data_IF_622807022139
#
_entry.id   IF_622807022139
#
_cell.length_a   1.000
_cell.length_b   1.000
_cell.length_c   1.000
_cell.angle_alpha   90.00
_cell.angle_beta   90.00
_cell.angle_gamma   90.00
#
_symmetry.space_group_name_H-M   'P 1'
#
loop_
_entity.id
_entity.type
_entity.pdbx_description
1 polymer ?
#
# COMPACT_ATOMS: atom_id res chain seq x y z
N UNK A 1 13.48 -13.89 -7.81
CA UNK A 1 13.01 -12.40 -6.97
C UNK A 1 11.70 -13.04 -6.87
N UNK A 2 11.41 -13.67 -5.64
CA UNK A 2 10.41 -13.50 -4.53
C UNK A 2 9.97 -12.71 -3.97
N UNK A 3 8.62 -11.64 -4.40
CA UNK A 3 8.17 -10.32 -3.98
C UNK A 3 7.80 -10.88 -2.68
N UNK A 4 7.45 -11.79 -1.47
CA UNK A 4 6.63 -11.98 -0.40
C UNK A 4 6.05 -10.60 0.08
N UNK A 5 4.79 -10.08 -1.18
CA UNK A 5 3.55 -9.68 -0.55
C UNK A 5 2.50 -10.18 -0.20
N UNK A 6 2.20 -10.28 1.22
CA UNK A 6 0.61 -10.68 1.73
C UNK A 6 -0.44 -9.90 1.68
N UNK A 7 -1.49 -10.41 1.39
CA UNK A 7 -3.17 -9.13 1.87
C UNK A 7 -2.47 -8.94 3.22
N UNK A 8 -2.80 -7.40 3.37
CA UNK A 8 -2.91 -6.64 4.81
C UNK A 8 -1.47 -5.86 4.75
N UNK A 9 -0.10 -6.26 3.81
CA UNK A 9 1.11 -5.89 3.41
C UNK A 9 0.88 -4.35 2.94
N UNK A 10 1.61 -3.12 3.16
CA UNK A 10 1.76 -1.99 2.41
C UNK A 10 2.95 -2.35 0.67
N UNK A 11 2.55 -2.13 0.13
CA UNK A 11 3.29 -1.54 -1.32
C UNK A 11 3.60 -0.11 -1.52
N UNK A 12 4.35 0.27 -1.90
CA UNK A 12 4.96 1.31 -1.99
C UNK A 12 5.03 1.52 -3.97
N UNK A 13 4.23 2.31 -4.26
CA UNK A 13 4.00 2.28 -6.15
C UNK A 13 5.60 3.15 -5.83
N UNK A 14 6.13 2.71 -7.17
CA UNK A 14 7.89 3.47 -7.11
C UNK A 14 7.52 4.08 -8.70
N UNK A 15 6.27 3.36 -10.03
CA UNK A 15 6.36 3.75 -11.05
C UNK A 15 4.90 3.93 -11.39
N UNK A 16 4.48 5.24 -12.67
CA UNK A 16 3.74 5.92 -12.70
C UNK A 16 3.03 4.34 -13.71
N UNK A 17 2.08 4.02 -13.75
CA UNK A 17 1.32 3.41 -14.83
C UNK A 17 0.22 3.97 -15.84
N UNK A 18 0.14 3.91 -17.08
CA UNK A 18 -0.89 4.35 -17.55
C UNK A 18 -2.44 3.95 -17.23
N UNK A 19 -3.38 5.14 -16.64
CA UNK A 19 -4.60 4.36 -16.51
C UNK A 19 -4.53 4.42 -14.96
N UNK A 20 -3.57 4.38 -14.00
CA UNK A 20 -3.24 4.42 -12.63
C UNK A 20 -3.48 5.58 -12.30
N UNK A 21 -4.14 5.61 -11.16
CA UNK A 21 -4.21 7.13 -10.53
C UNK A 21 -3.73 7.17 -9.31
N UNK A 22 -2.98 5.87 -8.83
CA UNK A 22 -1.64 6.05 -7.71
C UNK A 22 -0.51 7.09 -7.44
N UNK A 23 -0.35 7.95 -6.83
CA UNK A 23 0.82 8.77 -6.57
C UNK A 23 2.09 8.12 -6.15
N UNK A 24 2.76 8.17 -7.22
CA UNK A 24 4.24 7.80 -7.21
C UNK A 24 4.86 8.49 -5.37
N UNK A 25 5.64 7.02 -4.94
CA UNK A 25 6.38 7.16 -3.49
C UNK A 25 5.32 7.12 -2.31
N UNK A 26 4.02 7.01 -3.08
CA UNK A 26 2.69 6.32 -1.77
C UNK A 26 2.83 4.99 -1.35
N UNK A 27 2.73 4.71 -0.37
CA UNK A 27 2.19 3.28 -0.07
C UNK A 27 0.92 3.24 -0.04
N UNK A 28 0.64 1.44 -0.11
CA UNK A 28 -1.20 1.34 -0.05
C UNK A 28 -1.01 -0.19 0.03
N UNK A 29 -2.65 -0.58 0.87
CA UNK A 29 -2.76 -1.24 1.16
C UNK A 29 -3.11 -2.77 0.38
N UNK A 30 -2.34 -3.92 0.25
CA UNK A 30 -2.26 -4.94 -0.47
C UNK A 30 -3.14 -5.79 0.13
N UNK A 31 -4.42 -5.76 -1.25
CA UNK A 31 -5.84 -6.40 -0.93
C UNK A 31 -5.97 -8.18 -1.55
N UNK A 32 -5.19 -8.01 -2.71
CA UNK A 32 -4.91 -9.44 -2.96
C UNK A 32 -3.82 -9.27 -4.05
N UNK A 33 -2.43 -10.76 -3.63
CA UNK A 33 -1.89 -11.28 -4.20
C UNK A 33 -1.91 -12.23 -5.48
N UNK A 34 -1.23 -11.71 -6.84
CA UNK A 34 -1.29 -13.00 -7.72
C UNK A 34 -0.53 -13.08 -8.41
N UNK A 35 0.01 -13.91 -9.08
CA UNK A 35 1.21 -14.31 -10.11
C UNK A 35 2.50 -13.15 -10.27
N UNK A 36 1.28 -12.62 -10.87
CA UNK A 36 2.63 -11.45 -11.40
C UNK A 36 1.99 -9.90 -10.77
N UNK A 37 1.04 -9.85 -10.42
CA UNK A 37 0.86 -8.36 -10.13
C UNK A 37 0.08 -8.45 -8.45
N UNK A 38 -0.30 -7.73 -8.09
CA UNK A 38 -0.80 -7.00 -6.75
C UNK A 38 -1.86 -6.27 -6.80
N UNK A 39 -3.39 -6.35 -6.53
CA UNK A 39 -4.29 -5.48 -5.98
C UNK A 39 -4.06 -4.67 -4.95
N UNK A 40 -3.90 -3.01 -5.15
CA UNK A 40 -3.50 -1.93 -4.28
C UNK A 40 -4.70 -1.62 -3.93
N UNK A 41 -5.29 -1.16 -2.70
CA UNK A 41 -6.46 -0.34 -2.44
C UNK A 41 -6.05 1.12 -2.25
N UNK A 42 -6.55 1.84 -2.65
CA UNK A 42 -6.63 3.24 -2.96
C UNK A 42 -7.97 3.74 -2.14
N UNK A 43 -8.36 4.12 -1.01
CA UNK A 43 -9.90 4.61 -0.42
C UNK A 43 -11.08 4.04 -1.12
N UNK A 44 -11.19 4.44 -2.27
CA UNK A 44 -12.32 3.90 -2.66
C UNK A 44 -12.69 3.17 -4.47
N UNK A 45 -11.44 2.97 -4.59
CA UNK A 45 -10.61 2.06 -5.86
C UNK A 45 -9.83 1.07 -5.83
N UNK A 46 -9.89 -0.20 -5.88
CA UNK A 46 -8.64 -1.25 -6.36
C UNK A 46 -7.84 -1.25 -8.20
N UNK A 47 -6.93 -0.83 -7.25
CA UNK A 47 -5.79 -0.46 -8.51
C UNK A 47 -4.89 -1.96 -8.61
N UNK A 48 -5.10 -2.46 -10.06
CA UNK A 48 -4.55 -3.57 -10.12
C UNK A 48 -2.63 -3.44 -10.39
N UNK A 49 -1.55 -3.94 -9.82
CA UNK A 49 -0.20 -3.19 -10.18
C UNK A 49 0.78 -4.38 -10.05
N UNK A 50 1.72 -4.57 -10.89
CA UNK A 50 2.68 -5.36 -11.60
C UNK A 50 3.83 -5.34 -10.52
N UNK A 51 4.36 -5.90 -10.03
CA UNK A 51 5.06 -6.15 -8.94
C UNK A 51 6.63 -5.16 -9.44
N UNK A 52 6.93 -4.81 -10.82
CA UNK A 52 8.36 -4.20 -11.22
C UNK A 52 7.64 -2.71 -11.07
N UNK A 53 6.90 -2.08 -10.79
CA UNK A 53 6.04 -1.40 -9.95
C UNK A 53 5.50 -0.88 -8.71
N UNK A 54 5.72 -1.56 -8.40
CA UNK A 54 5.41 -1.49 -7.02
C UNK A 54 7.21 -2.18 -5.95
N UNK A 55 7.17 -1.86 -4.58
CA UNK A 55 8.68 -1.95 -3.65
C UNK A 55 7.65 -2.70 -2.43
N UNK A 56 7.99 -3.29 -1.40
CA UNK A 56 7.56 -3.83 -0.43
C UNK A 56 7.96 -2.47 0.63
N UNK A 57 6.99 -1.79 1.17
CA UNK A 57 7.32 -0.87 2.12
C UNK A 57 7.51 -1.16 3.65
N UNK A 58 9.04 -1.39 4.13
CA UNK A 58 8.97 -1.62 5.48
C UNK A 58 8.76 -0.59 6.08
N UNK A 59 7.60 -1.03 6.94
CA UNK A 59 7.24 -0.11 8.06
C UNK A 59 8.03 0.33 9.43
N UNK A 60 8.73 0.63 8.83
CA UNK A 60 10.13 0.92 9.97
C UNK A 60 9.25 2.39 10.82
N UNK A 61 8.17 2.04 11.89
CA UNK A 61 8.40 3.00 12.73
C UNK A 61 7.80 4.60 12.56
N UNK A 62 8.05 5.07 11.29
CA UNK A 62 7.18 6.17 10.75
C UNK A 62 5.18 5.88 10.48
N UNK A 63 4.63 6.50 11.68
CA UNK A 63 3.45 6.52 10.98
C UNK A 63 2.82 6.52 9.71
N UNK A 64 2.17 5.36 9.07
CA UNK A 64 1.34 5.84 7.91
C UNK A 64 0.07 6.74 8.52
N UNK A 65 0.11 7.78 8.36
CA UNK A 65 -0.85 8.46 8.99
C UNK A 65 -1.77 8.03 7.75
N UNK A 66 -2.83 6.95 8.32
CA UNK A 66 -3.97 6.33 7.80
C UNK A 66 -4.67 7.78 8.15
N UNK A 67 -5.36 8.29 6.78
CA UNK A 67 -6.73 9.12 7.44
C UNK A 67 -7.74 8.77 7.89
N UNK A 68 -8.05 7.68 8.13
CA UNK A 68 -8.55 7.10 9.29
C UNK A 68 -8.60 7.23 10.65
N UNK A 69 -9.15 8.88 10.86
CA UNK A 69 -9.68 8.90 12.02
C UNK A 69 -10.36 8.12 12.97
N UNK A 70 -9.04 7.50 13.51
CA UNK A 70 -9.93 6.83 15.28
C UNK A 70 -8.93 7.19 16.45
N UNK A 71 -9.19 9.08 16.74
CA UNK A 71 -8.43 9.54 17.76
C UNK A 71 -8.81 8.61 18.83
N UNK A 72 -8.27 7.66 19.76
CA UNK A 72 -8.54 7.45 21.14
C UNK A 72 -6.98 7.15 21.44
N UNK A 73 -6.10 8.00 21.73
CA UNK A 73 -5.17 8.19 22.45
C UNK A 73 -6.12 9.04 23.63
N UNK A 74 -6.32 7.74 24.41
CA UNK A 74 -7.26 7.93 25.58
C UNK A 74 -5.97 7.56 26.80
N UNK A 75 -4.20 8.40 26.89
CA UNK A 75 -3.59 8.51 27.77
C UNK A 75 -4.17 8.95 29.09
N UNK A 76 -4.88 7.79 30.29
CA UNK A 76 -5.07 7.79 31.62
C UNK A 76 -4.10 9.20 32.06
N UNK A 77 -4.86 9.89 32.68
CA UNK A 77 -4.06 10.46 34.08
C UNK A 77 -4.06 9.95 35.15
#
# INVERSE_FOLDING_TARGET
METDFKVGDYAKFIRKIRGVKLTVGKSYEVVKVLKTTVRLRDWNQIWTIPYEAIEKAEVYGELIMQPFGSAKAGARK
#
